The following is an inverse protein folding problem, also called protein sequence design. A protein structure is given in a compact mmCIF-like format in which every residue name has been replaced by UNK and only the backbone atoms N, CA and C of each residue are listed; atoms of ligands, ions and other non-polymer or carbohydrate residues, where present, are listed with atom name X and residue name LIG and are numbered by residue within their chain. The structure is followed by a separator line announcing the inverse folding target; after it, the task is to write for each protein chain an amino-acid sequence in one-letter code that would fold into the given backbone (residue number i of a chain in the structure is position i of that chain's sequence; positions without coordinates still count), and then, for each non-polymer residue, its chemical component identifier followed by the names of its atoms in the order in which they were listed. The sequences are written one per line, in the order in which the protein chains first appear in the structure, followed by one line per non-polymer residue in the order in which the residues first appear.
data_IF_404143808308
#
_entry.id   IF_404143808308
#
_cell.length_a   1.000
_cell.length_b   1.000
_cell.length_c   1.000
_cell.angle_alpha   90.00
_cell.angle_beta   90.00
_cell.angle_gamma   90.00
#
_symmetry.space_group_name_H-M   'P 1'
#
loop_
_entity.id
_entity.type
_entity.pdbx_description
1 polymer ?
#
# COMPACT_ATOMS: atom_id res chain seq x y z
N UNK A 1 2.39 8.45 -9.91
CA UNK A 1 2.47 9.96 -9.31
C UNK A 1 3.13 9.53 -8.04
N UNK A 2 3.07 8.51 -7.03
CA UNK A 2 3.88 8.07 -6.57
C UNK A 2 5.14 7.58 -6.81
N UNK A 3 5.16 6.43 -7.11
CA UNK A 3 5.73 5.45 -7.24
C UNK A 3 7.20 6.32 -8.44
N UNK A 4 6.35 7.13 -9.44
CA UNK A 4 7.53 7.72 -10.42
C UNK A 4 7.86 9.15 -9.43
N UNK A 5 7.57 9.03 -7.88
CA UNK A 5 8.60 10.25 -7.08
C UNK A 5 9.34 9.25 -6.56
N UNK A 6 9.61 7.85 -6.66
CA UNK A 6 10.62 7.40 -6.10
C UNK A 6 10.05 6.80 -4.45
N UNK A 7 8.70 7.00 -4.12
CA UNK A 7 7.94 7.26 -2.71
C UNK A 7 7.05 5.95 -2.91
N UNK A 8 7.24 5.63 -1.48
CA UNK A 8 6.36 4.31 -1.00
C UNK A 8 4.61 4.67 -1.05
N UNK A 9 3.99 3.98 -1.88
CA UNK A 9 2.87 4.21 -2.11
C UNK A 9 1.68 2.79 -1.57
N UNK A 10 1.10 3.67 -0.62
CA UNK A 10 -0.18 2.55 -0.34
C UNK A 10 -1.58 2.93 -0.90
N UNK A 11 -2.02 1.93 -1.29
CA UNK A 11 -3.45 1.67 -1.55
C UNK A 11 -4.06 1.17 -0.49
N UNK A 12 -5.35 2.05 -0.33
CA UNK A 12 -6.43 1.54 0.35
C UNK A 12 -7.95 1.11 0.04
N UNK A 13 -8.40 -0.08 -0.06
CA UNK A 13 -9.66 -0.21 -1.36
C UNK A 13 -10.77 0.37 -0.36
N UNK A 14 -11.04 2.03 -0.37
CA UNK A 14 -12.38 2.36 -0.04
C UNK A 14 -13.16 2.56 -1.40
N UNK A 15 -12.68 2.25 -2.08
CA UNK A 15 -13.45 2.45 -3.82
C UNK A 15 -13.65 1.35 -4.71
N UNK A 16 -13.32 1.45 -6.00
CA UNK A 16 -13.89 0.50 -6.84
C UNK A 16 -12.59 -0.85 -7.05
N UNK A 17 -11.74 -0.36 -6.45
CA UNK A 17 -10.19 -0.98 -7.14
C UNK A 17 -10.74 -2.18 -5.87
N UNK A 18 -9.96 -3.30 -6.55
CA UNK A 18 -10.22 -4.53 -5.76
C UNK A 18 -8.50 -5.44 -5.95
N UNK A 19 -8.58 -6.26 -4.55
CA UNK A 19 -7.20 -6.79 -4.29
C UNK A 19 -7.07 -7.14 -5.62
N UNK A 20 -7.41 -7.79 -6.11
CA UNK A 20 -7.37 -8.40 -7.41
C UNK A 20 -6.28 -7.61 -8.54
N UNK A 21 -7.08 -6.25 -8.88
CA UNK A 21 -6.74 -5.30 -9.53
C UNK A 21 -5.25 -4.38 -9.17
N UNK A 22 -5.06 -4.69 -7.75
CA UNK A 22 -3.83 -4.46 -6.85
C UNK A 22 -3.06 -5.23 -7.32
N UNK A 23 -3.10 -6.16 -7.19
CA UNK A 23 -1.86 -7.28 -7.24
C UNK A 23 -1.57 -7.60 -8.99
N UNK A 24 -2.27 -7.28 -10.24
CA UNK A 24 -2.41 -7.49 -11.46
C UNK A 24 -1.77 -6.07 -11.87
N UNK A 25 -1.62 -5.46 -11.27
CA UNK A 25 -1.27 -3.64 -11.98
C UNK A 25 0.64 -3.99 -12.38
N UNK A 26 0.15 -3.45 -13.23
CA UNK A 26 1.44 -2.91 -14.03
C UNK A 26 2.80 -2.17 -12.90
N UNK A 27 4.22 -2.96 -13.10
CA UNK A 27 5.12 -2.34 -12.37
C UNK A 27 4.97 -1.41 -11.93
N UNK A 28 4.78 -0.03 -12.91
CA UNK A 28 4.90 1.35 -12.67
C UNK A 28 3.69 1.74 -12.06
N UNK A 29 2.60 0.91 -11.54
CA UNK A 29 1.37 1.67 -11.31
C UNK A 29 1.36 0.82 -10.00
N UNK A 30 2.04 -0.36 -9.90
CA UNK A 30 1.49 -1.41 -8.53
C UNK A 30 2.05 -0.53 -7.57
N UNK A 31 0.89 -0.66 -6.33
CA UNK A 31 1.47 -0.33 -5.01
C UNK A 31 2.25 -0.68 -4.15
N UNK A 32 2.69 -0.86 -3.39
CA UNK A 32 4.14 -1.54 -2.24
C UNK A 32 3.37 -2.04 -1.44
N UNK A 33 2.04 -1.64 -0.87
CA UNK A 33 1.16 -2.00 0.28
C UNK A 33 -0.23 -1.42 -0.10
N UNK A 34 -1.11 -2.50 -0.29
CA UNK A 34 -2.22 -2.59 0.15
C UNK A 34 -2.91 -3.00 1.17
N UNK A 35 -3.90 -1.95 1.55
CA UNK A 35 -5.04 -2.33 2.74
C UNK A 35 -6.41 -2.53 2.75
N UNK A 36 -7.39 -2.73 2.79
CA UNK A 36 -8.78 -3.23 3.36
C UNK A 36 -9.29 -1.81 3.62
N UNK A 37 -8.72 -1.14 4.58
CA UNK A 37 -8.71 0.12 5.23
C UNK A 37 -7.90 0.82 5.88
N UNK A 38 -8.35 2.19 5.97
CA UNK A 38 -7.61 3.10 6.50
C UNK A 38 -7.02 2.80 8.06
N UNK A 39 -7.84 2.65 8.58
CA UNK A 39 -7.52 2.06 9.88
C UNK A 39 -6.67 1.04 10.39
N UNK A 40 -6.08 0.45 9.20
CA UNK A 40 -5.28 -1.00 9.40
C UNK A 40 -3.66 0.16 9.16
N UNK A 41 -3.67 1.42 9.06
CA UNK A 41 -2.19 2.29 8.71
C UNK A 41 -1.69 2.52 10.30
N UNK A 42 -2.08 2.33 11.56
CA UNK A 42 -1.35 2.29 12.63
C UNK A 42 -0.81 1.28 13.06
N UNK A 43 -1.65 -0.03 13.10
CA UNK A 43 -1.38 -1.39 13.16
C UNK A 43 0.11 -1.85 12.09
N UNK A 44 -0.22 -1.33 11.50
CA UNK A 44 0.53 -1.54 10.06
C UNK A 44 2.39 -0.67 10.48
N UNK A 45 2.37 0.64 10.96
CA UNK A 45 3.62 1.70 10.83
C UNK A 45 4.18 0.88 12.51
N UNK A 46 3.50 0.22 13.42
CA UNK A 46 3.48 -0.14 14.83
C UNK A 46 4.47 -1.78 14.32
N UNK A 47 3.87 -2.34 13.49
CA UNK A 47 4.91 -3.21 13.18
C UNK A 47 6.13 -3.00 12.18
N UNK A 48 6.64 -1.86 11.63
CA UNK A 48 7.81 -1.48 10.95
C UNK A 48 8.64 -0.98 12.06
N UNK A 49 8.07 -0.38 12.90
CA UNK A 49 9.00 -0.12 14.39
C UNK A 49 9.38 -1.03 15.41
N UNK A 50 8.72 -2.42 15.22
CA UNK A 50 8.90 -3.51 15.55
C UNK A 50 10.12 -4.26 15.18
N UNK A 51 10.70 -4.03 14.06
CA UNK A 51 11.90 -4.46 12.84
C UNK A 51 13.12 -3.67 13.85
N UNK A 52 13.96 -4.91 14.41
CA UNK A 52 15.17 -4.12 14.75
C UNK A 52 15.90 -3.84 13.46
N UNK A 53 17.20 -2.68 13.16
CA UNK A 53 17.78 -2.79 12.12
C UNK A 53 18.62 -3.56 11.86
#
# INVERSE_FOLDING_TARGET
MGKDAGLFSILVLTGATTQEMADNASAQVKPDLVLADVNQLPAWLEQLELVPA
#
